data_IF_609988376803
#
_entry.id   IF_609988376803
#
_cell.length_a   1.000
_cell.length_b   1.000
_cell.length_c   1.000
_cell.angle_alpha   90.00
_cell.angle_beta   90.00
_cell.angle_gamma   90.00
#
_symmetry.space_group_name_H-M   'P 1'
#
loop_
_entity.id
_entity.type
_entity.pdbx_description
1 polymer ?
#
# COMPACT_ATOMS: atom_id res chain seq x y z
N UNK A 1 -107.06 -47.04 -5.60
CA UNK A 1 -106.71 -45.25 -4.71
C UNK A 1 -105.33 -45.31 -4.50
N UNK A 2 -105.16 -43.68 -4.83
CA UNK A 2 -103.99 -43.33 -4.63
C UNK A 2 -102.80 -43.37 -3.56
N UNK A 3 -101.24 -44.01 -4.53
CA UNK A 3 -100.35 -43.92 -3.42
C UNK A 3 -99.47 -42.67 -4.36
N UNK A 4 -99.21 -42.12 -3.62
CA UNK A 4 -98.38 -40.84 -3.84
C UNK A 4 -97.00 -40.89 -3.18
N UNK A 5 -96.03 -40.93 -4.28
CA UNK A 5 -94.71 -40.82 -3.92
C UNK A 5 -94.35 -39.62 -3.41
N UNK A 6 -93.54 -39.67 -2.34
CA UNK A 6 -92.75 -38.34 -2.05
C UNK A 6 -91.64 -38.62 -2.46
N UNK A 7 -90.84 -37.82 -2.96
CA UNK A 7 -89.08 -37.40 -3.27
C UNK A 7 -88.86 -36.73 -1.82
N UNK A 8 -88.06 -37.35 -1.45
CA UNK A 8 -87.11 -35.98 -0.78
C UNK A 8 -86.27 -35.13 -1.10
N UNK A 9 -86.85 -34.05 -0.67
CA UNK A 9 -85.69 -32.88 -0.97
C UNK A 9 -85.03 -32.93 -0.51
N UNK A 10 -84.02 -32.66 -1.46
CA UNK A 10 -82.17 -32.73 -0.97
C UNK A 10 -82.16 -31.25 -0.93
N UNK A 11 -82.24 -30.77 0.64
CA UNK A 11 -81.61 -29.57 0.57
C UNK A 11 -80.51 -29.01 1.03
N UNK A 12 -80.37 -28.38 -0.55
CA UNK A 12 -78.72 -27.48 -0.66
C UNK A 12 -78.42 -26.91 0.04
N UNK A 13 -77.49 -27.54 0.85
CA UNK A 13 -76.95 -26.78 1.82
C UNK A 13 -76.02 -25.12 0.82
N UNK A 14 -76.73 -24.09 1.03
CA UNK A 14 -76.45 -23.20 0.65
C UNK A 14 -74.76 -22.48 1.00
N UNK A 15 -73.86 -22.48 0.28
CA UNK A 15 -72.61 -22.20 0.65
C UNK A 15 -72.94 -20.51 0.75
N UNK A 16 -73.11 -19.99 2.05
CA UNK A 16 -73.73 -18.68 2.59
C UNK A 16 -71.64 -18.32 1.47
N UNK A 17 -72.23 -17.19 0.90
CA UNK A 17 -71.23 -16.20 -0.54
C UNK A 17 -70.68 -15.35 0.43
N UNK A 18 -69.44 -15.34 0.95
CA UNK A 18 -68.77 -14.55 1.87
C UNK A 18 -67.50 -14.21 1.00
N UNK A 19 -67.59 -13.86 -0.60
CA UNK A 19 -67.02 -14.07 -1.37
C UNK A 19 -66.01 -12.58 -1.69
N UNK A 20 -67.25 -11.76 -1.35
CA UNK A 20 -66.77 -10.24 -1.76
C UNK A 20 -66.52 -9.23 0.02
N UNK A 21 -66.07 -9.84 1.08
CA UNK A 21 -65.18 -9.46 2.11
C UNK A 21 -63.86 -10.05 2.08
N UNK A 22 -63.85 -11.33 1.67
CA UNK A 22 -62.22 -11.55 1.49
C UNK A 22 -61.42 -10.97 0.50
N UNK A 23 -61.98 -10.53 -0.57
CA UNK A 23 -60.86 -10.03 -1.73
C UNK A 23 -61.14 -8.19 -1.72
N UNK A 24 -62.00 -7.69 -0.68
CA UNK A 24 -60.99 -6.21 -0.06
C UNK A 24 -60.41 -6.61 1.12
N UNK A 25 -60.30 -7.59 2.04
CA UNK A 25 -59.04 -7.72 2.72
C UNK A 25 -58.26 -8.42 2.33
N UNK A 26 -58.04 -9.24 1.08
CA UNK A 26 -56.71 -9.29 0.23
C UNK A 26 -56.41 -8.32 -0.58
N UNK A 27 -57.31 -7.25 -1.12
CA UNK A 27 -56.42 -6.17 -2.12
C UNK A 27 -55.87 -5.39 -0.77
N UNK A 28 -56.53 -5.06 0.06
CA UNK A 28 -55.66 -3.91 1.19
C UNK A 28 -54.72 -4.96 1.89
N UNK A 29 -54.34 -6.12 1.97
CA UNK A 29 -53.46 -6.34 2.23
C UNK A 29 -52.36 -6.55 1.33
N UNK A 30 -52.26 -6.73 -0.11
CA UNK A 30 -51.62 -6.52 -1.14
C UNK A 30 -51.10 -5.35 -1.43
N UNK A 31 -52.06 -4.43 -1.17
CA UNK A 31 -51.32 -2.85 -1.32
C UNK A 31 -50.09 -3.13 0.30
N UNK A 32 -50.52 -3.34 0.91
CA UNK A 32 -49.85 -2.97 2.16
C UNK A 32 -48.19 -3.85 1.72
N UNK A 33 -48.13 -5.29 1.77
CA UNK A 33 -47.20 -6.17 1.55
C UNK A 33 -46.59 -5.17 0.43
N UNK A 34 -46.81 -4.90 -0.78
CA UNK A 34 -46.33 -3.96 -1.95
C UNK A 34 -45.54 -2.60 -1.58
N UNK A 35 -46.09 -2.11 -0.15
CA UNK A 35 -45.72 -1.21 0.47
C UNK A 35 -43.95 -1.55 1.46
N UNK A 36 -44.23 -2.42 1.98
CA UNK A 36 -43.07 -3.23 2.57
C UNK A 36 -42.06 -3.74 1.97
N UNK A 37 -42.42 -4.15 0.46
CA UNK A 37 -41.22 -4.21 -0.34
C UNK A 37 -40.83 -2.72 -1.24
N UNK A 38 -41.48 -1.69 -1.41
CA UNK A 38 -40.95 -0.52 -1.70
C UNK A 38 -39.91 -0.07 -0.78
N UNK A 39 -40.16 0.01 0.45
CA UNK A 39 -39.47 0.68 2.07
C UNK A 39 -37.99 -0.52 1.93
N UNK A 40 -38.83 -1.60 1.43
CA UNK A 40 -37.33 -2.80 1.95
C UNK A 40 -36.02 -2.67 0.75
N UNK A 41 -36.98 -2.24 -0.54
CA UNK A 41 -35.70 -1.95 -1.82
C UNK A 41 -35.39 -0.44 -1.41
N UNK A 42 -36.18 0.55 -1.20
CA UNK A 42 -35.09 1.77 -0.64
C UNK A 42 -33.86 1.69 0.85
N UNK A 43 -34.25 1.13 1.68
CA UNK A 43 -33.09 0.55 2.76
C UNK A 43 -31.96 -0.42 2.09
N UNK A 44 -32.64 -1.57 0.98
CA UNK A 44 -31.56 -2.15 0.48
C UNK A 44 -30.58 -1.53 0.18
N UNK A 45 -31.13 -0.45 -0.87
CA UNK A 45 -30.29 0.21 -1.76
C UNK A 45 -29.27 1.05 -0.68
N UNK A 46 -29.64 1.87 0.30
CA UNK A 46 -28.92 2.82 1.08
C UNK A 46 -27.65 1.34 1.93
N UNK A 47 -28.08 0.44 2.24
CA UNK A 47 -27.08 -0.18 2.83
C UNK A 47 -26.25 -0.68 1.95
N UNK A 48 -26.48 -1.51 0.38
CA UNK A 48 -25.33 -1.68 -0.58
C UNK A 48 -24.82 -0.48 -0.80
N UNK A 49 -25.13 0.82 -0.58
CA UNK A 49 -24.20 1.96 -0.75
C UNK A 49 -23.36 2.23 0.42
N UNK A 50 -24.11 2.11 1.58
CA UNK A 50 -22.62 2.15 2.44
C UNK A 50 -21.98 1.39 2.72
N UNK A 51 -22.23 0.01 2.20
CA UNK A 51 -21.31 -1.36 2.44
C UNK A 51 -20.16 -0.53 1.30
N UNK A 52 -20.39 0.06 -0.05
CA UNK A 52 -19.47 0.12 -0.80
C UNK A 52 -18.62 1.10 -0.40
N UNK A 53 -19.24 2.59 0.23
CA UNK A 53 -18.64 3.74 1.02
C UNK A 53 -17.51 3.21 1.95
N UNK A 54 -17.90 1.87 2.92
CA UNK A 54 -17.40 1.60 3.71
C UNK A 54 -15.89 1.28 3.34
N UNK A 55 -15.87 0.19 1.77
CA UNK A 55 -14.82 -0.25 1.29
C UNK A 55 -13.95 0.70 1.20
N UNK A 56 -14.21 1.99 0.55
CA UNK A 56 -13.49 3.03 0.02
C UNK A 56 -13.29 4.15 1.23
N UNK A 57 -13.45 4.22 2.11
CA UNK A 57 -13.18 4.37 3.07
C UNK A 57 -11.71 3.89 3.87
N UNK A 58 -12.44 2.15 4.24
CA UNK A 58 -11.26 0.96 4.77
C UNK A 58 -10.34 1.44 3.85
N UNK A 59 -10.07 1.55 2.61
CA UNK A 59 -8.82 1.34 1.42
C UNK A 59 -8.76 3.26 1.75
N UNK A 60 -9.11 4.04 1.96
CA UNK A 60 -8.60 5.36 2.04
C UNK A 60 -7.76 5.33 3.53
N UNK A 61 -7.80 4.62 4.49
CA UNK A 61 -7.90 5.61 5.94
C UNK A 61 -6.33 4.29 5.65
N UNK A 62 -6.59 3.01 5.40
CA UNK A 62 -5.19 1.67 5.16
C UNK A 62 -4.06 2.58 4.64
N UNK A 63 -4.13 3.46 3.31
CA UNK A 63 -3.37 3.67 2.23
C UNK A 63 -2.76 4.67 3.25
N UNK A 64 -3.84 5.62 3.39
CA UNK A 64 -2.63 6.52 4.29
C UNK A 64 -2.21 6.54 5.53
N UNK A 65 -2.65 5.42 5.93
CA UNK A 65 -1.91 5.15 7.45
C UNK A 65 -0.65 4.83 7.09
N UNK A 66 0.14 4.26 6.07
CA UNK A 66 0.96 3.13 5.25
C UNK A 66 2.58 4.27 5.03
N UNK A 67 1.75 5.73 4.99
CA UNK A 67 2.73 6.71 4.85
C UNK A 67 2.55 7.55 6.37
N UNK A 68 2.20 7.26 7.54
CA UNK A 68 2.23 7.26 8.88
C UNK A 68 3.37 8.00 9.62
N UNK A 69 4.43 8.14 8.91
CA UNK A 69 5.76 8.08 9.74
C UNK A 69 6.03 9.58 10.14
N UNK A 70 7.12 9.39 11.00
CA UNK A 70 7.67 11.07 11.14
C UNK A 70 8.60 11.73 10.22
N UNK A 71 8.70 10.88 9.16
CA UNK A 71 9.69 10.87 8.28
C UNK A 71 8.82 11.99 6.86
N UNK A 72 7.35 11.65 7.02
CA UNK A 72 7.08 11.78 5.87
C UNK A 72 6.05 13.26 5.90
N UNK A 73 5.86 13.49 5.26
CA UNK A 73 4.67 14.90 5.16
C UNK A 73 3.22 13.77 4.87
N UNK A 74 2.15 15.14 6.03
CA UNK A 74 0.99 14.24 5.78
C UNK A 74 0.20 14.30 4.78
N UNK A 75 0.98 15.47 3.54
CA UNK A 75 0.27 15.61 2.59
C UNK A 75 0.54 14.49 1.51
N UNK A 76 1.30 13.78 1.85
CA UNK A 76 1.47 12.28 0.81
C UNK A 76 0.50 11.51 1.57
N UNK A 77 0.77 11.28 2.76
CA UNK A 77 -0.38 10.25 3.27
C UNK A 77 -2.52 10.71 3.45
N UNK A 78 -2.35 11.62 3.26
CA UNK A 78 -3.84 12.46 2.49
C UNK A 78 -3.30 12.16 0.68
N UNK A 79 -2.56 12.42 0.34
CA UNK A 79 -2.66 11.80 -1.23
C UNK A 79 -2.78 10.19 -1.59
N UNK A 80 -2.17 9.66 -0.87
CA UNK A 80 -2.23 8.17 -0.93
C UNK A 80 -3.52 7.79 -0.74
N UNK A 81 -4.26 8.49 0.45
CA UNK A 81 -5.43 7.89 0.94
C UNK A 81 -6.75 8.16 -0.27
N UNK A 82 -6.38 9.30 -0.73
CA UNK A 82 -7.45 9.75 -1.65
C UNK A 82 -7.37 8.80 -2.73
N UNK A 83 -6.13 8.63 -3.02
CA UNK A 83 -6.06 7.76 -4.81
C UNK A 83 -6.67 6.68 -4.14
N UNK A 84 -6.31 5.68 -2.96
CA UNK A 84 -7.39 4.60 -2.96
C UNK A 84 -8.30 4.75 -2.56
N UNK A 85 -8.68 5.65 -2.24
CA UNK A 85 -10.64 5.87 -1.46
C UNK A 85 -11.41 6.00 -3.30
N UNK A 86 -10.72 6.60 -4.09
CA UNK A 86 -11.29 7.07 -5.66
C UNK A 86 -11.07 5.86 -6.33
N UNK A 87 -10.38 4.91 -6.00
CA UNK A 87 -10.34 3.57 -7.11
C UNK A 87 -11.50 2.36 -6.30
N UNK A 88 -12.74 3.38 -5.47
CA UNK A 88 -13.79 2.68 -4.89
C UNK A 88 -14.89 3.09 -5.77
N UNK A 89 -16.05 2.26 -6.25
CA UNK A 89 -16.91 2.81 -6.42
C UNK A 89 -18.55 2.37 -5.16
N UNK A 90 -19.45 3.46 -5.16
CA UNK A 90 -20.57 3.75 -4.92
C UNK A 90 -22.05 3.30 -5.35
N UNK A 91 -22.65 2.79 -5.11
CA UNK A 91 -24.48 2.90 -5.60
C UNK A 91 -24.58 1.71 -6.90
N UNK A 92 -24.20 0.73 -6.30
CA UNK A 92 -24.03 -0.18 -7.43
C UNK A 92 -23.21 -0.53 -9.00
N UNK A 93 -21.76 0.31 -8.15
CA UNK A 93 -20.42 0.44 -8.58
C UNK A 93 -20.79 1.36 -9.89
N UNK A 94 -21.93 2.17 -9.79
CA UNK A 94 -21.91 3.24 -10.35
C UNK A 94 -21.55 4.68 -10.52
N UNK A 95 -21.01 4.96 -9.07
CA UNK A 95 -20.61 6.21 -8.86
C UNK A 95 -18.89 5.80 -8.36
N UNK A 96 -18.27 6.44 -8.86
CA UNK A 96 -16.62 6.30 -8.61
C UNK A 96 -17.06 7.24 -7.22
N UNK A 97 -16.35 6.77 -6.08
CA UNK A 97 -16.77 7.62 -5.25
C UNK A 97 -15.55 8.75 -4.90
N UNK A 98 -15.77 10.39 -4.89
CA UNK A 98 -15.11 11.55 -4.69
C UNK A 98 -14.78 11.74 -3.29
N UNK A 99 -13.24 12.13 -3.38
CA UNK A 99 -12.69 12.25 -2.38
C UNK A 99 -11.64 13.82 -2.12
N UNK A 100 -12.08 14.53 -1.16
CA UNK A 100 -11.16 15.97 -1.20
C UNK A 100 -10.46 16.07 -0.61
N UNK A 101 -9.27 16.68 -0.95
CA UNK A 101 -8.50 17.34 0.03
C UNK A 101 -8.93 18.14 1.22
N UNK A 102 -7.76 18.15 2.62
CA UNK A 102 -8.27 18.94 3.53
C UNK A 102 -9.84 19.24 4.09
N UNK A 103 -10.41 17.57 3.77
CA UNK A 103 -12.01 17.46 4.03
C UNK A 103 -12.03 15.80 4.68
N UNK A 104 -11.79 14.88 3.59
CA UNK A 104 -12.13 13.32 3.94
C UNK A 104 -11.25 12.88 4.76
N UNK A 105 -9.87 13.41 4.52
CA UNK A 105 -9.09 12.49 5.06
C UNK A 105 -8.49 13.57 5.82
N UNK A 106 -8.47 13.26 7.79
CA UNK A 106 -7.95 13.74 8.86
C UNK A 106 -7.42 13.18 9.90
N UNK A 107 -6.39 13.76 10.61
CA UNK A 107 -5.25 12.96 11.45
C UNK A 107 -5.81 13.46 12.87
N UNK A 108 -5.12 12.62 14.00
CA UNK A 108 -5.31 12.89 14.88
C UNK A 108 -4.12 11.94 15.93
N UNK A 109 -3.24 12.56 16.98
CA UNK A 109 -2.32 11.77 17.76
C UNK A 109 -3.38 10.61 19.02
N UNK A 110 -4.59 10.87 19.43
CA UNK A 110 -5.27 9.84 20.04
C UNK A 110 -6.68 10.02 19.27
N UNK A 111 -7.07 8.40 19.21
CA UNK A 111 -8.77 8.00 19.06
C UNK A 111 -9.39 9.16 19.73
N UNK A 112 -9.21 9.92 21.00
CA UNK A 112 -10.39 10.57 21.68
C UNK A 112 -10.28 11.86 21.45
N UNK A 113 -8.83 12.30 20.52
CA UNK A 113 -9.28 13.78 20.21
C UNK A 113 -9.64 13.88 18.87
N UNK A 114 -9.90 15.56 18.58
CA UNK A 114 -10.29 15.69 17.43
C UNK A 114 -9.41 15.49 16.22
N UNK A 115 -10.03 15.05 15.18
CA UNK A 115 -9.40 14.30 13.83
C UNK A 115 -8.97 15.81 13.40
N UNK A 116 -8.18 16.24 12.64
CA UNK A 116 -8.46 17.40 12.15
C UNK A 116 -7.39 17.33 10.45
N UNK A 117 -7.65 18.30 9.70
CA UNK A 117 -7.12 18.61 8.43
C UNK A 117 -5.67 18.45 8.46
N UNK A 118 -4.65 18.26 7.38
CA UNK A 118 -3.62 18.10 7.55
C UNK A 118 -2.96 19.84 7.76
N UNK A 119 -3.63 20.44 7.37
CA UNK A 119 -3.44 22.41 7.63
C UNK A 119 -3.21 22.34 9.27
N UNK A 120 -4.38 21.84 10.15
CA UNK A 120 -4.89 22.20 11.40
C UNK A 120 -4.08 21.96 12.17
N UNK A 121 -3.13 20.44 12.02
CA UNK A 121 -2.59 19.56 12.98
C UNK A 121 -0.93 20.77 12.90
N UNK A 122 -1.18 20.77 14.40
CA UNK A 122 0.60 21.61 14.72
C UNK A 122 1.54 20.84 14.63
N UNK A 123 1.76 19.73 15.51
CA UNK A 123 2.73 18.72 15.27
C UNK A 123 2.40 17.10 14.74
N UNK A 124 3.20 17.30 13.21
CA UNK A 124 2.35 16.17 12.01
C UNK A 124 3.41 15.05 13.16
N UNK A 125 4.71 15.29 13.69
CA UNK A 125 5.39 14.29 14.08
C UNK A 125 4.57 13.46 15.13
N UNK A 126 3.42 13.97 15.26
CA UNK A 126 2.94 12.92 16.41
C UNK A 126 1.61 12.24 16.55
N UNK A 127 1.07 12.53 15.31
CA UNK A 127 0.21 12.08 14.76
C UNK A 127 0.36 10.49 14.40
N UNK A 128 -0.86 9.42 14.82
CA UNK A 128 -0.77 8.05 15.28
C UNK A 128 -2.08 7.51 14.48
N UNK A 129 -3.40 8.52 13.52
CA UNK A 129 -4.32 8.05 13.42
C UNK A 129 -4.68 8.85 12.17
N UNK A 130 -5.18 7.81 11.29
CA UNK A 130 -5.86 8.67 10.04
C UNK A 130 -7.65 8.58 10.10
N UNK A 131 -8.16 9.15 9.90
CA UNK A 131 -9.43 8.80 9.85
C UNK A 131 -9.94 9.09 8.07
N UNK A 132 -10.13 8.22 7.67
CA UNK A 132 -11.29 8.48 6.55
C UNK A 132 -12.31 8.75 6.23
N UNK A 133 -13.67 9.80 5.32
CA UNK A 133 -14.56 9.52 5.76
C UNK A 133 -15.16 9.87 4.18
N UNK A 134 -16.15 8.55 3.48
CA UNK A 134 -16.63 8.81 2.43
C UNK A 134 -18.06 9.07 2.59
N UNK A 135 -18.67 9.62 1.31
CA UNK A 135 -20.16 10.22 1.23
C UNK A 135 -20.39 9.68 0.27
N UNK A 136 -21.95 10.00 0.23
CA UNK A 136 -23.05 10.25 -1.66
C UNK A 136 -24.47 10.78 -0.82
N UNK A 137 -24.38 11.82 -1.83
CA UNK A 137 -25.75 12.90 -1.57
C UNK A 137 -26.26 12.40 -2.53
N UNK A 138 -27.80 13.01 -2.18
CA UNK A 138 -28.61 12.80 -3.31
C UNK A 138 -28.95 11.51 -3.86
N UNK A 139 -29.33 10.75 -3.00
CA UNK A 139 -29.84 9.51 -2.88
C UNK A 139 -31.04 8.97 -3.46
N UNK A 140 -31.78 9.44 -4.56
CA UNK A 140 -33.43 9.26 -5.09
C UNK A 140 -33.67 7.36 -3.93
N UNK A 141 -34.74 7.79 -3.90
CA UNK A 141 -35.68 6.86 -3.04
C UNK A 141 -36.45 6.34 -3.64
N UNK A 142 -36.90 4.92 -4.78
CA UNK A 142 -38.03 4.65 -5.16
C UNK A 142 -39.05 4.49 -5.23
N UNK A 143 -39.26 3.92 -3.72
CA UNK A 143 -40.94 3.62 -3.35
C UNK A 143 -40.95 5.27 -2.66
N UNK A 144 -40.41 5.94 -1.97
CA UNK A 144 -40.93 7.27 -1.67
C UNK A 144 -41.26 8.19 -2.56
N UNK A 145 -40.19 8.22 -3.96
CA UNK A 145 -40.88 9.03 -5.18
C UNK A 145 -42.24 8.97 -5.39
N UNK A 146 -42.65 7.54 -5.55
CA UNK A 146 -44.17 7.37 -5.51
C UNK A 146 -45.03 7.84 -4.54
N UNK A 147 -44.88 7.44 -3.34
CA UNK A 147 -45.72 8.02 -1.98
C UNK A 147 -46.01 10.34 -2.36
N UNK A 148 -44.85 10.71 -2.94
CA UNK A 148 -44.81 11.91 -2.67
C UNK A 148 -45.92 12.29 -3.88
N UNK A 149 -46.05 11.46 -5.18
CA UNK A 149 -47.23 11.84 -5.63
C UNK A 149 -48.56 11.57 -5.42
N UNK A 150 -49.00 11.46 -4.20
CA UNK A 150 -50.27 11.57 -3.37
C UNK A 150 -50.55 12.67 -2.85
N UNK A 151 -51.58 13.37 -3.43
CA UNK A 151 -52.04 14.90 -2.53
C UNK A 151 -51.63 14.36 -0.83
N UNK A 152 -51.05 15.97 -0.58
CA UNK A 152 -50.71 15.53 0.95
C UNK A 152 -49.83 14.90 1.71
N UNK A 153 -48.98 13.86 1.68
CA UNK A 153 -47.70 13.14 1.29
C UNK A 153 -46.71 14.16 0.88
N UNK A 154 -45.44 14.58 1.93
CA UNK A 154 -44.32 14.83 1.88
C UNK A 154 -43.27 13.89 2.63
N UNK A 155 -42.30 13.35 2.10
CA UNK A 155 -41.02 12.75 3.03
C UNK A 155 -40.17 13.10 1.70
N UNK A 156 -38.92 12.67 2.58
CA UNK A 156 -37.74 13.77 2.03
C UNK A 156 -37.17 12.74 0.33
N UNK A 157 -37.21 13.39 -0.47
CA UNK A 157 -36.83 12.88 -1.81
C UNK A 157 -35.22 12.26 -1.91
N UNK A 158 -34.68 12.31 -0.67
CA UNK A 158 -33.44 12.17 -1.09
C UNK A 158 -32.35 11.76 0.22
N UNK A 159 -31.56 10.76 0.22
CA UNK A 159 -31.19 10.64 1.48
C UNK A 159 -29.40 11.12 0.91
N UNK A 160 -28.80 10.75 2.45
CA UNK A 160 -27.29 11.09 2.12
C UNK A 160 -26.83 9.61 3.31
N UNK A 161 -25.90 8.83 1.95
CA UNK A 161 -24.83 7.94 3.33
C UNK A 161 -23.42 8.75 3.19
N UNK A 162 -23.36 7.96 4.53
CA UNK A 162 -21.75 8.28 4.49
C UNK A 162 -21.35 7.26 5.17
N UNK A 163 -19.76 6.61 5.30
CA UNK A 163 -19.09 5.43 6.02
C UNK A 163 -17.62 6.06 6.42
N UNK A 164 -17.61 5.71 7.63
CA UNK A 164 -15.54 6.29 7.60
C UNK A 164 -14.76 5.33 8.21
N UNK A 165 -13.50 5.19 8.55
CA UNK A 165 -13.10 4.34 8.74
C UNK A 165 -11.62 4.65 9.13
N UNK A 166 -11.06 4.27 10.47
CA UNK A 166 -9.59 4.78 11.45
C UNK A 166 -8.52 4.17 11.29
N UNK A 167 -7.59 4.09 10.81
CA UNK A 167 -6.03 3.39 10.20
C UNK A 167 -5.25 4.33 11.77
N UNK A 168 -4.14 2.83 12.04
CA UNK A 168 -3.08 3.26 12.47
C UNK A 168 -1.94 2.28 11.90
N UNK A 169 -0.54 2.57 12.04
CA UNK A 169 0.27 1.61 11.98
C UNK A 169 0.28 0.77 13.48
N UNK A 170 0.52 -0.96 13.36
CA UNK A 170 0.84 -1.36 14.52
C UNK A 170 1.68 -2.85 13.88
N UNK A 171 2.13 -3.72 15.01
CA UNK A 171 2.98 -4.53 14.52
C UNK A 171 2.25 -5.57 13.54
N UNK A 172 2.90 -6.20 12.44
CA UNK A 172 2.72 -7.04 11.85
C UNK A 172 3.33 -8.23 11.63
N UNK A 173 3.39 -9.11 10.62
CA UNK A 173 3.18 -10.53 10.27
C UNK A 173 4.13 -10.60 9.32
N UNK A 174 3.95 -9.85 7.84
CA UNK A 174 4.07 -10.11 6.85
C UNK A 174 4.61 -8.55 6.43
N UNK A 175 5.47 -8.21 5.47
CA UNK A 175 6.28 -6.93 4.79
C UNK A 175 6.46 -7.34 3.32
N UNK A 176 6.52 -5.93 2.76
CA UNK A 176 7.29 -5.96 1.10
C UNK A 176 9.11 -5.34 2.07
N UNK A 177 9.64 -5.92 0.72
CA UNK A 177 11.36 -5.62 1.30
C UNK A 177 11.97 -5.52 -0.14
N UNK A 178 13.01 -5.44 0.02
CA UNK A 178 14.05 -5.77 -1.24
C UNK A 178 14.73 -7.23 -1.03
N UNK A 179 15.29 -7.60 -1.87
CA UNK A 179 16.03 -8.96 -1.81
C UNK A 179 17.39 -8.97 -1.40
N UNK A 180 17.99 -7.62 -0.42
CA UNK A 180 19.15 -7.50 -0.01
C UNK A 180 18.78 -8.07 2.10
N UNK A 181 20.51 -7.81 2.13
CA UNK A 181 20.21 -8.01 3.78
C UNK A 181 21.57 -7.48 4.06
N UNK A 182 21.44 -6.62 5.45
CA UNK A 182 22.42 -6.02 6.07
C UNK A 182 23.11 -6.37 7.34
N UNK A 183 24.04 -6.50 7.04
CA UNK A 183 25.39 -6.96 8.13
C UNK A 183 25.73 -5.65 9.33
N UNK A 184 25.07 -6.67 10.42
CA UNK A 184 25.85 -6.47 11.39
C UNK A 184 26.09 -7.27 12.95
N UNK A 185 27.19 -7.49 13.22
CA UNK A 185 27.42 -8.42 14.06
C UNK A 185 26.77 -7.71 15.82
N UNK A 186 26.50 -8.72 16.22
CA UNK A 186 25.46 -8.39 17.61
C UNK A 186 26.42 -7.50 18.48
N UNK A 187 27.39 -7.29 18.53
CA UNK A 187 28.82 -6.94 19.38
C UNK A 187 29.34 -5.44 18.96
N UNK A 188 28.88 -5.37 17.46
CA UNK A 188 28.68 -4.15 17.00
C UNK A 188 27.98 -2.56 17.08
N UNK A 189 28.09 -1.31 17.62
CA UNK A 189 27.37 -0.26 17.46
C UNK A 189 25.88 -0.75 16.36
N UNK A 190 25.03 -0.09 16.93
CA UNK A 190 24.06 0.11 15.71
C UNK A 190 24.43 1.21 14.87
N UNK A 191 23.69 0.81 13.22
CA UNK A 191 23.93 2.06 12.38
C UNK A 191 23.09 3.55 12.88
N UNK A 192 23.43 4.75 12.23
CA UNK A 192 23.02 5.99 12.82
C UNK A 192 22.60 5.93 11.33
N UNK A 193 21.68 6.91 11.50
CA UNK A 193 20.91 7.61 10.05
C UNK A 193 22.04 8.64 9.63
N UNK A 194 22.24 8.18 8.06
CA UNK A 194 23.20 8.60 7.15
C UNK A 194 24.09 7.71 6.82
N UNK A 195 24.33 6.36 8.01
CA UNK A 195 25.65 6.04 7.33
C UNK A 195 25.57 5.17 6.34
N UNK A 196 26.66 4.81 5.60
CA UNK A 196 26.94 4.54 4.11
C UNK A 196 26.83 2.54 4.38
N UNK A 197 26.56 2.06 3.86
CA UNK A 197 26.33 0.21 3.70
C UNK A 197 26.91 -0.53 2.29
N UNK A 198 28.07 -1.05 2.29
CA UNK A 198 28.44 -1.23 0.89
C UNK A 198 28.42 -2.86 0.79
N UNK A 199 28.49 -3.08 -0.09
CA UNK A 199 28.33 -4.48 -1.01
C UNK A 199 29.85 -4.52 -0.96
N UNK A 200 30.31 -5.87 -0.97
CA UNK A 200 31.71 -6.31 -1.29
C UNK A 200 32.20 -6.21 -2.38
N UNK A 201 33.52 -6.02 -2.43
CA UNK A 201 34.09 -5.55 -3.92
C UNK A 201 34.30 -7.11 -4.75
N UNK A 202 33.71 -6.94 -6.20
CA UNK A 202 33.57 -7.89 -6.89
C UNK A 202 32.26 -9.31 -6.55
N UNK A 203 32.76 -10.57 -7.10
CA UNK A 203 32.00 -11.64 -6.79
C UNK A 203 32.21 -11.85 -5.43
N UNK A 204 32.37 -11.35 -4.58
CA UNK A 204 32.95 -12.32 -3.01
C UNK A 204 31.23 -12.74 -2.32
N UNK A 205 31.52 -13.77 -1.85
CA UNK A 205 30.79 -14.49 -1.13
C UNK A 205 30.62 -14.20 0.09
N UNK A 206 31.86 -13.46 0.83
CA UNK A 206 32.30 -13.24 2.41
C UNK A 206 31.55 -12.11 2.77
N UNK A 207 30.46 -12.18 3.75
CA UNK A 207 30.26 -10.74 4.26
C UNK A 207 30.69 -10.22 5.97
N UNK A 208 31.09 -9.10 5.94
CA UNK A 208 31.29 -8.82 7.52
C UNK A 208 30.33 -7.77 7.84
N UNK A 209 30.37 -6.98 9.12
CA UNK A 209 29.76 -5.80 9.25
C UNK A 209 30.24 -4.67 8.64
N UNK A 210 28.88 -4.07 8.33
CA UNK A 210 29.83 -2.78 7.48
C UNK A 210 28.79 -3.24 6.11
N UNK A 211 29.19 -4.52 5.51
CA UNK A 211 28.10 -4.57 4.43
C UNK A 211 26.82 -5.19 4.42
N UNK A 212 26.31 -5.32 3.46
CA UNK A 212 25.67 -5.80 2.51
C UNK A 212 25.64 -6.60 1.26
N UNK A 213 24.28 -7.63 1.04
CA UNK A 213 24.55 -8.73 0.10
C UNK A 213 23.02 -9.38 -0.41
N UNK A 214 23.21 -9.78 -1.04
CA UNK A 214 21.98 -10.24 -2.14
C UNK A 214 21.32 -11.64 -1.48
N UNK A 215 20.29 -12.03 -1.02
CA UNK A 215 18.92 -13.06 -0.95
C UNK A 215 17.74 -13.04 -1.13
N UNK A 216 17.16 -14.25 -1.94
CA UNK A 216 16.12 -14.29 -2.16
C UNK A 216 15.15 -14.41 -0.35
N UNK A 217 14.11 -13.68 -0.96
CA UNK A 217 13.15 -13.31 0.48
C UNK A 217 12.10 -14.51 0.53
N UNK A 218 12.27 -15.47 -0.49
CA UNK A 218 11.11 -16.56 0.02
C UNK A 218 12.23 -17.64 0.16
N UNK A 219 13.34 -17.63 1.00
CA UNK A 219 14.52 -18.61 1.13
C UNK A 219 14.71 -19.24 0.37
N UNK A 220 14.83 -19.42 -0.88
CA UNK A 220 15.78 -19.95 -2.27
C UNK A 220 16.90 -19.58 -2.60
N UNK A 221 17.86 -20.17 -3.17
CA UNK A 221 19.41 -19.78 -3.82
C UNK A 221 19.28 -19.12 -4.80
N UNK A 222 18.32 -19.00 -5.66
CA UNK A 222 18.32 -19.03 -7.37
C UNK A 222 18.63 -17.56 -7.56
N UNK A 223 19.54 -17.30 -8.38
CA UNK A 223 19.97 -16.16 -9.10
C UNK A 223 18.57 -15.30 -10.07
N UNK A 224 17.72 -16.60 -10.28
CA UNK A 224 16.67 -15.67 -10.99
C UNK A 224 15.39 -15.29 -9.77
N UNK A 225 15.61 -15.64 -9.03
CA UNK A 225 14.55 -15.34 -8.26
C UNK A 225 14.98 -13.90 -7.79
N UNK A 226 16.16 -13.76 -7.15
CA UNK A 226 17.24 -12.50 -7.13
C UNK A 226 16.43 -11.36 -8.02
N UNK A 227 16.82 -11.62 -8.88
CA UNK A 227 16.77 -10.64 -9.80
C UNK A 227 14.86 -10.47 -10.19
N UNK A 228 13.99 -11.19 -10.43
CA UNK A 228 12.90 -11.05 -10.17
C UNK A 228 12.19 -10.37 -9.17
N UNK A 229 12.73 -10.72 -8.01
CA UNK A 229 12.26 -9.77 -6.65
C UNK A 229 13.40 -8.42 -6.63
N UNK A 230 14.48 -8.24 -7.15
CA UNK A 230 14.45 -6.75 -7.49
C UNK A 230 14.00 -6.47 -8.30
N UNK A 231 13.74 -6.71 -9.85
CA UNK A 231 12.70 -5.79 -10.68
C UNK A 231 11.36 -5.89 -10.53
N UNK A 232 11.08 -6.43 -9.17
CA UNK A 232 9.52 -6.15 -8.68
C UNK A 232 9.34 -5.57 -7.25
N UNK A 233 8.18 -5.34 -7.03
CA UNK A 233 7.89 -5.04 -5.44
C UNK A 233 7.80 -5.88 -4.69
N UNK A 234 8.46 -7.21 -3.63
CA UNK A 234 8.70 -8.23 -3.35
C UNK A 234 7.83 -7.78 -1.98
N UNK A 235 6.27 -8.40 -1.72
CA UNK A 235 5.76 -8.52 -0.43
C UNK A 235 5.28 -9.81 0.13
N UNK A 236 4.85 -9.90 0.99
CA UNK A 236 4.42 -11.09 2.18
C UNK A 236 5.31 -11.83 2.52
N UNK A 237 6.17 -11.17 2.66
CA UNK A 237 7.49 -11.93 3.27
C UNK A 237 7.07 -11.88 5.15
N UNK A 238 7.47 -13.50 5.33
CA UNK A 238 6.66 -13.63 6.60
C UNK A 238 8.29 -13.02 7.65
N UNK A 239 7.91 -12.30 8.50
CA UNK A 239 8.85 -11.86 9.67
C UNK A 239 9.47 -12.74 10.83
N UNK A 240 10.18 -13.22 10.90
CA UNK A 240 11.99 -13.20 9.95
C UNK A 240 11.57 -13.53 9.07
N UNK A 241 12.09 -14.09 7.69
CA UNK A 241 12.01 -14.96 7.11
C UNK A 241 13.58 -15.79 6.98
N UNK A 242 14.00 -16.80 6.11
CA UNK A 242 14.94 -17.73 6.17
C UNK A 242 16.07 -16.99 5.13
N UNK A 243 16.76 -16.65 5.62
CA UNK A 243 17.58 -15.86 3.57
C UNK A 243 19.14 -17.03 3.59
N UNK A 244 19.01 -16.86 2.59
CA UNK A 244 20.55 -17.93 2.36
C UNK A 244 21.04 -16.77 0.76
N UNK A 245 22.52 -16.44 1.20
CA UNK A 245 23.00 -16.01 -0.10
C UNK A 245 23.95 -16.72 -0.92
N UNK A 246 23.36 -16.34 -2.41
CA UNK A 246 24.80 -17.16 -3.03
C UNK A 246 25.47 -15.97 -4.22
N UNK A 247 25.39 -14.98 -3.60
CA UNK A 247 26.07 -13.98 -4.13
C UNK A 247 25.57 -13.19 -5.14
N UNK A 248 26.59 -11.64 -5.61
CA UNK A 248 25.71 -10.93 -6.71
C UNK A 248 26.20 -12.09 -8.23
N UNK A 249 24.88 -12.11 -9.20
CA UNK A 249 25.10 -11.97 -10.30
C UNK A 249 24.78 -11.07 -11.38
N UNK A 250 25.01 -12.13 -12.48
CA UNK A 250 24.73 -10.82 -13.83
C UNK A 250 23.23 -10.38 -14.08
N UNK A 251 22.38 -11.26 -13.39
CA UNK A 251 20.93 -10.50 -13.90
C UNK A 251 20.73 -9.64 -12.96
N UNK A 252 21.24 -10.21 -11.43
CA UNK A 252 20.64 -9.19 -10.39
C UNK A 252 21.33 -7.60 -10.78
N UNK A 253 22.15 -7.45 -10.89
CA UNK A 253 22.83 -6.90 -11.41
C UNK A 253 21.93 -6.23 -12.54
N UNK A 254 21.36 -6.31 -13.43
CA UNK A 254 20.24 -5.90 -14.35
C UNK A 254 19.12 -5.34 -13.73
N UNK A 255 19.01 -6.21 -13.13
CA UNK A 255 17.46 -5.97 -11.99
C UNK A 255 17.56 -4.96 -10.69
N UNK A 256 18.77 -4.77 -10.40
CA UNK A 256 19.17 -3.24 -9.32
C UNK A 256 18.79 -2.18 -10.47
N UNK A 257 19.71 -2.24 -11.51
CA UNK A 257 19.59 -0.84 -12.10
C UNK A 257 18.36 -0.68 -12.97
N UNK A 258 17.54 -1.51 -12.97
CA UNK A 258 15.97 -1.10 -13.23
C UNK A 258 15.43 0.50 -12.36
N UNK A 259 16.17 -0.34 -10.96
CA UNK A 259 15.36 0.63 -10.02
C UNK A 259 16.05 2.07 -9.85
N UNK A 260 17.17 2.37 -11.14
CA UNK A 260 17.52 3.66 -11.74
C UNK A 260 17.42 4.14 -12.76
N UNK A 261 16.25 2.66 -13.38
CA UNK A 261 15.58 3.34 -14.58
C UNK A 261 17.06 3.03 -15.80
N UNK A 262 17.56 2.60 -15.80
CA UNK A 262 18.90 2.16 -16.43
C UNK A 262 18.72 0.63 -17.00
N UNK A 263 18.69 0.56 -18.09
CA UNK A 263 18.24 -0.51 -19.02
C UNK A 263 19.28 -1.35 -19.78
N UNK A 264 18.86 -2.84 -19.87
CA UNK A 264 19.77 -3.51 -21.24
C UNK A 264 19.08 -4.29 -22.42
N UNK A 265 19.00 -4.27 -23.41
CA UNK A 265 18.28 -4.80 -24.42
C UNK A 265 18.96 -5.69 -25.09
N UNK A 266 18.57 -6.74 -25.85
CA UNK A 266 18.63 -8.04 -26.17
C UNK A 266 18.76 -9.43 -25.48
N UNK A 267 19.58 -10.45 -25.90
CA UNK A 267 19.90 -11.68 -24.75
C UNK A 267 19.56 -11.31 -23.41
N UNK A 268 20.06 -10.45 -23.03
CA UNK A 268 20.24 -10.05 -21.51
C UNK A 268 19.52 -8.52 -21.60
N UNK A 269 18.36 -8.70 -21.87
CA UNK A 269 17.46 -7.44 -21.36
C UNK A 269 17.17 -7.56 -19.70
N UNK A 270 16.43 -6.00 -19.68
CA UNK A 270 16.06 -6.09 -18.44
C UNK A 270 14.77 -5.38 -18.70
N UNK A 271 14.46 -5.67 -17.62
CA UNK A 271 12.69 -4.91 -17.41
C UNK A 271 12.58 -4.64 -16.27
N UNK A 272 11.15 -3.80 -15.72
CA UNK A 272 10.86 -3.50 -14.53
C UNK A 272 10.78 -1.72 -14.02
N UNK A 273 10.29 -1.57 -13.50
CA UNK A 273 9.77 -0.21 -12.92
C UNK A 273 10.60 0.72 -12.78
N UNK A 274 10.70 2.10 -12.79
CA UNK A 274 12.11 2.72 -12.19
C UNK A 274 12.13 3.57 -11.10
N UNK A 275 12.62 3.94 -10.09
CA UNK A 275 12.02 5.09 -9.18
C UNK A 275 11.51 6.17 -9.60
N UNK A 276 10.99 7.26 -9.24
CA UNK A 276 10.83 8.75 -10.05
C UNK A 276 12.01 9.23 -9.89
N UNK A 277 13.30 8.59 -9.76
CA UNK A 277 14.86 9.08 -10.15
C UNK A 277 15.50 8.49 -10.28
N UNK A 278 16.63 8.53 -12.03
CA UNK A 278 17.45 7.70 -11.63
C UNK A 278 18.68 8.22 -11.49
N UNK A 279 19.21 9.31 -10.47
CA UNK A 279 20.15 10.26 -9.99
C UNK A 279 21.12 9.63 -9.23
N UNK A 280 22.69 9.13 -9.60
CA UNK A 280 22.87 8.44 -8.53
C UNK A 280 24.06 9.31 -8.09
N UNK A 281 23.50 8.96 -6.45
CA UNK A 281 24.01 9.98 -4.89
C UNK A 281 25.44 9.37 -4.78
N UNK A 282 26.65 9.34 -5.48
CA UNK A 282 27.81 9.26 -5.09
C UNK A 282 28.60 9.62 -5.62
N UNK A 283 30.02 9.82 -5.78
CA UNK A 283 31.40 10.22 -6.36
C UNK A 283 31.94 11.36 -5.61
N UNK A 284 32.48 12.32 -6.17
CA UNK A 284 32.54 13.70 -4.92
C UNK A 284 31.99 14.20 -4.20
N UNK A 285 30.99 14.59 -5.00
CA UNK A 285 29.58 15.13 -4.35
C UNK A 285 28.88 14.69 -3.16
N UNK A 286 28.88 13.03 -2.60
CA UNK A 286 28.22 12.28 -2.01
C UNK A 286 29.00 11.68 -1.42
N UNK A 287 28.44 11.11 -0.17
CA UNK A 287 29.51 10.09 0.63
C UNK A 287 28.81 10.19 2.28
N UNK A 288 29.23 9.54 3.12
CA UNK A 288 28.79 9.91 4.41
C UNK A 288 28.83 10.54 5.47
N UNK A 289 28.19 11.22 6.50
CA UNK A 289 28.50 12.21 7.07
C UNK A 289 29.33 12.17 7.84
N UNK A 290 30.27 13.35 7.38
CA UNK A 290 31.18 14.03 8.40
C UNK A 290 32.61 13.82 7.32
N UNK A 291 31.94 13.44 5.82
CA UNK A 291 33.20 13.41 4.42
C UNK A 291 33.33 14.84 4.25
N UNK A 292 34.70 14.87 4.25
CA UNK A 292 35.02 16.19 3.51
C UNK A 292 34.71 16.78 2.48
N UNK A 293 34.17 17.97 2.14
CA UNK A 293 34.05 18.00 0.67
C UNK A 293 32.51 17.33 -0.05
N UNK A 294 32.07 16.70 1.15
CA UNK A 294 30.73 16.11 0.48
C UNK A 294 29.33 16.47 0.94
N UNK A 295 28.33 16.23 0.44
CA UNK A 295 27.02 16.22 1.01
C UNK A 295 26.55 14.91 1.86
N UNK A 296 26.60 14.90 2.89
CA UNK A 296 26.67 13.94 3.91
C UNK A 296 25.58 13.48 4.08
N UNK A 297 24.44 13.72 3.66
CA UNK A 297 22.56 13.14 3.89
C UNK A 297 22.45 13.30 1.91
N UNK A 298 22.34 12.17 1.55
CA UNK A 298 22.22 11.80 0.33
C UNK A 298 20.71 11.80 0.15
N UNK A 299 19.78 11.18 0.88
CA UNK A 299 18.41 10.95 1.33
C UNK A 299 17.48 12.40 1.27
N UNK A 300 18.03 13.56 1.39
CA UNK A 300 17.30 14.64 1.44
C UNK A 300 17.84 14.86 0.16
N UNK A 301 18.80 14.81 -0.58
CA UNK A 301 18.88 15.68 -1.91
C UNK A 301 17.60 14.51 -3.27
N UNK A 302 17.67 13.20 -2.60
CA UNK A 302 16.87 12.13 -3.51
C UNK A 302 15.26 12.68 -3.28
N UNK A 303 15.03 12.95 -2.20
CA UNK A 303 13.51 13.80 -2.05
C UNK A 303 13.58 14.93 -2.97
N UNK A 304 14.30 15.55 -2.76
CA UNK A 304 13.99 17.06 -3.86
C UNK A 304 14.04 15.95 -5.22
N UNK A 305 15.31 15.92 -5.79
CA UNK A 305 15.29 14.82 -7.23
C UNK A 305 13.75 14.19 -7.76
N UNK A 306 13.54 13.48 -7.01
CA UNK A 306 12.11 12.79 -7.12
C UNK A 306 11.19 13.45 -7.67
N UNK A 307 11.00 14.32 -6.98
CA UNK A 307 9.86 15.29 -7.66
C UNK A 307 10.09 16.08 -8.42
N UNK A 308 11.36 16.35 -8.94
CA UNK A 308 11.10 16.44 -10.89
C UNK A 308 11.62 15.73 -11.31
N UNK A 309 11.89 14.42 -11.15
CA UNK A 309 12.03 13.08 -12.22
C UNK A 309 13.27 13.34 -12.52
N UNK A 310 14.43 13.63 -11.83
CA UNK A 310 15.65 13.91 -12.03
C UNK A 310 16.02 12.57 -13.16
N UNK A 311 16.55 12.34 -14.19
CA UNK A 311 17.07 11.12 -14.62
C UNK A 311 18.67 10.99 -14.09
N UNK A 312 18.67 9.69 -14.60
CA UNK A 312 20.30 9.37 -14.31
C UNK A 312 21.16 9.98 -15.12
N UNK A 313 22.23 10.58 -14.38
CA UNK A 313 23.32 11.66 -15.14
C UNK A 313 24.34 10.73 -16.16
N UNK A 314 24.11 9.26 -16.58
CA UNK A 314 25.22 9.04 -17.70
C UNK A 314 26.09 8.15 -16.98
N UNK A 315 26.28 7.20 -17.72
CA UNK A 315 28.13 6.91 -17.42
C UNK A 315 29.20 8.17 -17.50
N UNK A 316 30.12 8.17 -17.39
CA UNK A 316 31.24 8.72 -17.59
C UNK A 316 31.78 9.77 -16.16
N UNK A 317 33.04 10.45 -16.45
CA UNK A 317 33.54 11.71 -15.10
C UNK A 317 32.22 12.87 -14.69
N UNK A 318 32.58 12.63 -13.04
CA UNK A 318 31.78 13.45 -12.32
C UNK A 318 31.95 14.98 -13.01
N UNK A 319 31.50 16.24 -13.03
CA UNK A 319 30.07 16.28 -12.78
C UNK A 319 28.94 15.62 -13.43
N UNK A 320 29.42 15.41 -14.95
CA UNK A 320 28.93 15.38 -16.35
C UNK A 320 28.42 13.74 -16.08
N UNK A 321 29.00 12.78 -15.16
CA UNK A 321 28.60 11.48 -15.58
C UNK A 321 28.51 11.06 -14.25
N UNK A 322 28.09 9.86 -13.90
CA UNK A 322 28.10 9.14 -12.12
C UNK A 322 29.65 8.56 -11.55
N UNK A 323 30.68 8.30 -12.47
CA UNK A 323 31.56 7.97 -12.60
C UNK A 323 31.68 6.17 -12.11
N UNK A 324 30.63 5.49 -13.38
CA UNK A 324 30.05 4.52 -13.39
C UNK A 324 29.60 3.82 -14.69
N UNK A 325 30.07 2.88 -15.27
CA UNK A 325 30.34 2.76 -15.98
C UNK A 325 29.12 1.57 -16.61
N UNK A 326 27.97 1.61 -16.33
CA UNK A 326 26.36 0.71 -16.26
C UNK A 326 26.43 0.21 -18.04
N UNK A 327 26.85 1.35 -19.03
CA UNK A 327 26.88 0.66 -20.15
C UNK A 327 25.07 0.65 -20.68
N UNK A 328 24.13 0.82 -19.57
CA UNK A 328 22.97 1.07 -19.86
C UNK A 328 22.26 2.13 -20.68
N UNK A 329 20.87 1.88 -21.14
CA UNK A 329 20.09 3.17 -21.66
C UNK A 329 19.18 4.12 -20.36
N UNK A 330 19.65 4.59 -20.28
CA UNK A 330 18.32 5.91 -19.08
C UNK A 330 17.68 6.32 -19.73
N UNK A 331 16.11 7.02 -19.53
CA UNK A 331 15.37 7.98 -20.89
C UNK A 331 14.50 8.62 -19.45
N UNK A 332 15.06 9.98 -19.71
CA UNK A 332 13.96 11.06 -18.99
C UNK A 332 12.39 10.62 -18.64
N UNK A 333 11.80 10.76 -20.57
CA UNK A 333 10.29 10.27 -20.16
C UNK A 333 10.02 9.48 -19.30
N UNK A 334 11.04 7.96 -18.63
CA UNK A 334 10.31 6.58 -18.44
C UNK A 334 10.35 6.97 -16.53
N UNK A 335 10.70 8.27 -16.13
CA UNK A 335 10.74 8.15 -14.66
C UNK A 335 9.41 9.13 -14.24
N UNK A 336 8.61 9.60 -15.50
CA UNK A 336 7.50 10.85 -15.13
C UNK A 336 6.44 9.45 -15.80
N UNK A 337 6.63 8.94 -16.83
CA UNK A 337 5.35 8.20 -17.00
C UNK A 337 4.93 6.63 -16.11
N UNK A 338 6.46 6.05 -15.87
CA UNK A 338 6.71 4.90 -14.94
C UNK A 338 7.61 4.59 -13.35
N UNK A 339 7.76 6.02 -12.93
CA UNK A 339 8.11 6.07 -12.00
C UNK A 339 7.34 5.13 -10.80
N UNK A 340 8.37 4.58 -10.11
CA UNK A 340 7.30 4.31 -8.55
C UNK A 340 8.22 4.27 -7.09
N UNK A 341 7.81 4.45 -6.20
CA UNK A 341 8.45 3.69 -4.66
C UNK A 341 9.05 2.89 -4.71
N UNK A 342 10.78 3.00 -5.39
CA UNK A 342 11.56 1.67 -5.54
C UNK A 342 12.75 1.69 -5.18
N UNK A 343 13.38 2.69 -4.67
CA UNK A 343 14.77 3.20 -4.16
C UNK A 343 14.89 3.01 -2.42
N UNK A 344 13.68 3.62 -1.90
CA UNK A 344 13.71 3.68 -0.29
C UNK A 344 12.92 2.25 -0.30
N UNK A 345 13.53 1.23 0.60
CA UNK A 345 12.96 -0.08 1.25
C UNK A 345 13.42 -0.49 1.91
N UNK A 346 12.51 -1.55 3.00
CA UNK A 346 13.15 -2.54 3.90
C UNK A 346 13.99 -3.26 3.08
N UNK A 347 15.12 -3.65 4.21
CA UNK A 347 16.19 -4.63 4.10
C UNK A 347 16.00 -5.37 5.40
N UNK A 348 15.91 -6.65 5.76
CA UNK A 348 16.37 -7.26 6.91
C UNK A 348 17.95 -7.26 6.85
N UNK A 349 18.35 -7.02 8.64
CA UNK A 349 19.50 -7.17 9.54
C UNK A 349 19.52 -8.22 10.16
N UNK A 350 20.77 -9.08 9.77
CA UNK A 350 21.46 -9.45 11.14
C UNK A 350 23.04 -9.79 11.06
N UNK A 351 23.02 -10.98 12.16
CA UNK A 351 24.54 -11.36 11.92
C UNK A 351 25.01 -11.92 10.72
N UNK A 352 25.76 -11.46 10.13
CA UNK A 352 26.30 -12.54 8.74
C UNK A 352 27.69 -12.98 8.69
N UNK A 353 28.72 -13.02 10.14
CA UNK A 353 29.54 -13.91 10.39
C UNK A 353 29.42 -15.02 9.84
N UNK A 354 28.78 -15.84 9.86
CA UNK A 354 28.17 -17.11 9.51
C UNK A 354 27.92 -17.63 7.79
N UNK A 355 27.43 -16.38 7.14
CA UNK A 355 26.85 -16.62 6.09
C UNK A 355 28.25 -16.58 4.84
N UNK A 356 28.32 -18.23 4.65
CA UNK A 356 29.22 -18.48 3.88
C UNK A 356 28.80 -19.37 2.93
N UNK A 357 28.39 -18.28 1.69
CA UNK A 357 27.67 -19.43 0.25
C UNK A 357 26.36 -20.08 0.58
N UNK A 358 25.98 -20.65 -0.12
CA UNK A 358 24.58 -21.14 -0.34
C UNK A 358 24.13 -22.23 0.83
N UNK A 359 25.25 -22.63 2.15
CA UNK A 359 24.44 -23.27 2.76
C UNK A 359 24.05 -23.12 4.49
N UNK A 360 24.61 -21.76 4.42
CA UNK A 360 24.55 -20.66 5.93
C UNK A 360 23.22 -19.79 5.56
N UNK A 361 22.36 -19.83 6.77
CA UNK A 361 21.20 -18.70 6.86
C UNK A 361 21.58 -17.60 7.58
N UNK A 362 21.09 -16.38 7.22
CA UNK A 362 20.88 -15.28 8.32
C UNK A 362 19.84 -15.38 8.76
N UNK A 363 19.93 -15.59 10.22
CA UNK A 363 18.65 -15.12 11.33
C UNK A 363 18.80 -13.59 11.41
N UNK A 364 17.49 -13.09 10.99
CA UNK A 364 17.13 -11.75 10.92
C UNK A 364 16.75 -10.93 12.51
N UNK A 365 17.47 -9.65 12.50
CA UNK A 365 17.58 -9.41 13.86
C UNK A 365 16.92 -8.19 14.00
N UNK A 366 16.52 -7.60 12.88
CA UNK A 366 16.06 -6.51 13.00
C UNK A 366 15.39 -5.97 10.97
N UNK A 367 14.42 -4.91 11.12
CA UNK A 367 14.24 -4.48 9.77
C UNK A 367 14.55 -3.13 9.88
N UNK A 368 15.60 -3.00 8.32
CA UNK A 368 16.17 -1.25 8.48
C UNK A 368 15.55 -0.69 7.36
N UNK A 369 14.91 0.61 7.37
CA UNK A 369 15.01 1.46 6.05
C UNK A 369 16.16 1.69 5.36
N UNK A 370 16.09 1.63 4.00
CA UNK A 370 16.97 2.25 3.21
C UNK A 370 17.50 2.52 1.98
N UNK A 371 18.13 3.51 1.96
CA UNK A 371 18.43 4.11 0.21
C UNK A 371 19.35 3.35 -0.70
N UNK A 372 18.86 2.63 -1.63
CA UNK A 372 19.54 2.61 -2.87
C UNK A 372 20.51 3.71 -3.34
N UNK A 373 21.86 3.91 -3.44
CA UNK A 373 22.20 5.45 -3.81
C UNK A 373 22.99 5.08 -4.82
N UNK A 374 23.43 4.31 -5.53
CA UNK A 374 24.38 3.74 -6.98
C UNK A 374 23.88 2.48 -7.91
N UNK A 375 23.77 2.63 -9.38
CA UNK A 375 23.57 1.59 -9.79
C UNK A 375 24.88 0.80 -9.68
N UNK A 376 24.85 -0.37 -10.72
CA UNK A 376 25.90 -1.25 -10.73
C UNK A 376 26.54 -1.29 -12.55
N UNK A 377 27.64 -1.72 -12.59
CA UNK A 377 28.20 -1.29 -13.09
C UNK A 377 27.84 -2.80 -14.27
N UNK A 378 27.54 -3.13 -15.38
CA UNK A 378 27.08 -4.60 -16.18
C UNK A 378 28.70 -5.28 -16.03
N UNK A 379 29.50 -4.70 -16.36
CA UNK A 379 31.15 -5.51 -16.76
C UNK A 379 32.08 -5.15 -15.48
N UNK A 380 32.64 -6.00 -14.95
CA UNK A 380 33.40 -5.20 -13.58
C UNK A 380 34.62 -4.17 -14.24
N UNK A 381 35.03 -3.89 -15.38
CA UNK A 381 35.79 -3.30 -16.02
C UNK A 381 37.30 -3.56 -15.27
N UNK A 382 37.84 -2.17 -14.58
CA UNK A 382 38.97 -2.33 -14.15
C UNK A 382 38.89 -2.01 -12.41
N UNK A 383 37.50 -1.79 -12.38
CA UNK A 383 37.31 -1.95 -10.67
C UNK A 383 36.36 -3.10 -9.98
N UNK A 384 35.96 -2.88 -8.78
CA UNK A 384 35.38 -3.89 -8.35
C UNK A 384 33.64 -3.05 -8.53
N UNK A 385 32.81 -4.32 -8.22
CA UNK A 385 31.15 -3.93 -8.55
C UNK A 385 30.73 -3.54 -7.41
N UNK A 386 30.88 -2.12 -6.59
CA UNK A 386 30.41 -2.10 -5.53
C UNK A 386 29.49 -1.26 -5.38
N UNK A 387 28.11 -1.31 -4.88
CA UNK A 387 26.95 -0.48 -4.37
C UNK A 387 26.92 -0.26 -2.84
N UNK A 388 26.21 0.65 -2.73
CA UNK A 388 26.06 1.14 -1.33
C UNK A 388 24.58 1.73 -1.31
N UNK A 389 24.33 1.55 0.20
CA UNK A 389 22.72 1.90 0.89
C UNK A 389 23.53 3.00 1.77
N UNK A 390 22.03 3.95 1.59
CA UNK A 390 22.03 4.45 3.23
C UNK A 390 21.17 4.36 4.15
N UNK A 391 21.65 4.34 5.56
CA UNK A 391 20.54 3.72 6.58
C UNK A 391 19.64 4.56 6.78
N UNK A 392 18.34 4.66 6.61
CA UNK A 392 17.70 5.94 7.29
C UNK A 392 16.82 5.48 9.02
N UNK A 393 17.19 4.31 9.58
CA UNK A 393 16.82 4.26 10.42
C UNK A 393 16.55 2.81 10.60
N UNK A 394 15.86 2.60 11.90
CA UNK A 394 15.41 0.91 11.70
C UNK A 394 13.52 1.01 11.98
N UNK A 395 12.93 0.43 10.92
CA UNK A 395 11.94 -0.14 10.80
C UNK A 395 10.87 0.41 11.88
N UNK A 396 11.07 0.14 13.46
CA UNK A 396 10.73 -0.58 14.85
C UNK A 396 10.10 0.65 14.77
N UNK A 397 11.17 2.20 15.00
CA UNK A 397 11.25 3.40 15.37
C UNK A 397 10.06 4.50 15.07
N UNK A 398 9.30 4.02 13.85
CA UNK A 398 8.23 5.09 13.18
C UNK A 398 8.69 6.33 12.73
N UNK A 399 10.23 6.93 12.85
CA UNK A 399 10.86 7.95 12.01
C UNK A 399 11.82 7.64 10.94
N UNK A 400 11.59 6.32 10.38
CA UNK A 400 11.77 6.27 8.78
C UNK A 400 11.05 6.11 7.62
N UNK A 401 11.41 6.99 6.68
CA UNK A 401 10.73 7.32 5.62
C UNK A 401 10.50 6.12 4.92
N UNK A 402 10.36 4.92 5.17
CA UNK A 402 9.92 3.47 4.27
C UNK A 402 8.69 3.43 4.37
N UNK A 403 7.94 3.36 3.57
CA UNK A 403 6.65 2.96 3.61
C UNK A 403 6.49 1.64 4.08
N UNK A 404 5.10 2.02 5.15
CA UNK A 404 5.05 0.60 5.68
C UNK A 404 3.87 -0.39 5.24
N UNK A 405 4.59 -1.77 4.80
CA UNK A 405 3.20 -2.69 4.07
C UNK A 405 3.00 -3.81 5.04
N UNK A 406 2.30 -4.97 5.00
CA UNK A 406 1.94 -5.83 5.30
C UNK A 406 0.33 -6.27 5.79
N UNK A 407 0.52 -7.53 6.68
CA UNK A 407 -0.79 -8.25 6.99
C UNK A 407 -0.42 -7.51 8.37
N UNK A 408 -1.30 -7.28 9.46
CA UNK A 408 -1.61 -6.67 10.61
C UNK A 408 -1.12 -8.29 11.86
N UNK A 409 -0.49 -8.27 12.69
CA UNK A 409 -0.39 -9.05 13.79
C UNK A 409 -1.39 -8.96 14.63
N UNK A 410 -0.82 -9.86 15.61
CA UNK A 410 -2.16 -9.68 16.91
C UNK A 410 -1.60 -8.41 18.26
N UNK A 411 -2.38 -8.00 18.64
CA UNK A 411 -1.97 -7.02 19.66
C UNK A 411 -0.27 -7.46 20.81
N UNK A 412 0.44 -8.94 20.63
CA UNK A 412 1.62 -9.18 21.20
C UNK A 412 2.73 -9.67 19.96
N UNK A 413 2.14 -9.46 18.54
CA UNK A 413 3.00 -9.73 17.79
C UNK A 413 4.26 -8.38 17.56
N UNK A 414 6.06 -9.05 17.69
CA UNK A 414 6.74 -8.36 17.47
C UNK A 414 7.12 -8.06 16.59
N UNK A 415 7.29 -6.96 15.33
CA UNK A 415 7.36 -7.20 14.23
C UNK A 415 7.49 -5.91 13.31
N UNK A 416 7.87 -5.23 12.56
CA UNK A 416 7.65 -4.27 10.98
C UNK A 416 6.22 -3.31 11.57
N UNK A 417 6.40 -2.44 11.61
CA UNK A 417 4.63 -1.58 12.01
C UNK A 417 3.76 -1.74 10.43
N UNK A 418 3.18 -2.22 10.06
CA UNK A 418 2.04 -1.72 9.00
C UNK A 418 0.30 -1.23 9.37
N UNK A 419 -0.33 -0.75 8.23
CA UNK A 419 -1.44 -0.52 8.50
C UNK A 419 -2.66 -1.35 8.87
N UNK A 420 -3.08 -0.96 10.20
CA UNK A 420 -4.16 -1.32 10.34
C UNK A 420 -5.81 -0.45 10.61
N UNK A 421 -7.03 -1.04 10.26
CA UNK A 421 -8.16 -0.57 10.64
C UNK A 421 -8.23 -0.68 12.21
N UNK A 422 -8.60 0.62 12.75
CA UNK A 422 -9.13 0.58 14.60
C UNK A 422 -10.45 1.27 14.18
N UNK A 423 -11.33 0.05 15.04
CA UNK A 423 -12.59 0.34 14.76
C UNK A 423 -13.13 0.13 16.55
#
# INVERSE_FOLDING_TARGET
MSSAARHPKLTRRGLHRQQGAVAIIVGLALAVMIGFVGLALDLGKLYVTRSELQNSADSCALSAARDLTSAISLQVAEADGIAAGHSNFAFFQQNAVQMQTDSNVTFSDSLTNPFLTKTAVATPANIKYVKCTAQLTNIAHWFIEVLNTIPGVQVANAAQVSASAIATVGAGQTTCAIPVFVCRAASTAPYKVGDWISSPSGSSSTYGPGNFGWAALDGSTNETTIASELSGNTCNITSPPTLGSTGLKSASLRAWNTRFGIYTNGANGSSGQPDFTGYAYVGPNYGPPGTAGIVGDAYTQFVLDRASFKSYQGDGAPPAGSGIATNGTATASNYQTFGGDRRVALAPEGDCSTLQGASNQLTVTQWDCVLMLDPLPFSPGAGGVVAHLEYLGSASSGSTPCATHGLPGSGSSVGLKVPMLVQ
#
